data_IF_927942707380
#
_entry.id   IF_927942707380
#
_cell.length_a   1.000
_cell.length_b   1.000
_cell.length_c   1.000
_cell.angle_alpha   90.00
_cell.angle_beta   90.00
_cell.angle_gamma   90.00
#
_symmetry.space_group_name_H-M   'P 1'
#
loop_
_entity.id
_entity.type
_entity.pdbx_description
1 polymer ?
#
# COMPACT_ATOMS: atom_id res chain seq x y z
N UNK A 1 -19.90 0.34 10.01
CA UNK A 1 -18.00 0.24 9.79
C UNK A 1 -18.65 0.32 8.26
N UNK A 2 -17.30 0.83 7.89
CA UNK A 2 -17.11 1.05 6.12
C UNK A 2 -17.28 -0.22 5.52
N UNK A 3 -17.64 -0.88 4.13
CA UNK A 3 -17.34 -2.11 3.52
C UNK A 3 -16.54 -1.86 2.29
N UNK A 4 -15.72 -2.14 1.96
CA UNK A 4 -14.52 -2.11 0.91
C UNK A 4 -15.06 -3.40 -0.39
N UNK A 5 -15.53 -3.65 -1.37
CA UNK A 5 -15.88 -3.87 -1.98
C UNK A 5 -14.82 -4.19 -3.14
N UNK A 6 -14.79 -5.46 -3.28
CA UNK A 6 -13.71 -5.98 -4.85
C UNK A 6 -14.40 -7.09 -5.23
N UNK A 7 -13.93 -7.21 -6.92
CA UNK A 7 -13.85 -8.28 -7.56
C UNK A 7 -12.99 -9.30 -7.24
N UNK A 8 -11.87 -9.21 -7.53
CA UNK A 8 -10.75 -10.16 -7.24
C UNK A 8 -9.92 -10.00 -5.94
N UNK A 9 -9.19 -11.32 -5.15
CA UNK A 9 -8.15 -11.30 -4.53
C UNK A 9 -6.83 -10.37 -4.90
N UNK A 10 -6.42 -10.55 -6.17
CA UNK A 10 -6.01 -9.43 -6.98
C UNK A 10 -5.55 -8.29 -6.76
N UNK A 11 -7.21 -7.39 -6.78
CA UNK A 11 -7.22 -6.09 -6.32
C UNK A 11 -7.19 -5.76 -4.72
N UNK A 12 -7.86 -6.57 -3.69
CA UNK A 12 -8.19 -6.87 -2.69
C UNK A 12 -6.26 -6.74 -1.64
N UNK A 13 -5.52 -7.42 -2.23
CA UNK A 13 -4.36 -8.46 -1.89
C UNK A 13 -3.92 -7.36 -0.60
N UNK A 14 -3.44 -6.34 -0.96
CA UNK A 14 -2.78 -5.07 -0.24
C UNK A 14 -3.87 -4.28 0.76
N UNK A 15 -5.10 -4.36 0.85
CA UNK A 15 -5.91 -3.71 1.67
C UNK A 15 -6.00 -4.76 3.03
N UNK A 16 -5.79 -6.53 2.75
CA UNK A 16 -6.01 -7.07 3.64
C UNK A 16 -4.86 -6.97 4.71
N UNK A 17 -3.34 -6.98 3.61
CA UNK A 17 -2.32 -6.80 4.47
C UNK A 17 -2.03 -6.21 5.14
N UNK A 18 -2.53 -4.66 4.51
CA UNK A 18 -2.56 -3.66 5.57
C UNK A 18 -2.99 -2.84 6.65
N UNK A 19 -4.09 -3.53 6.18
CA UNK A 19 -4.95 -3.35 7.43
C UNK A 19 -5.33 -4.10 7.91
N UNK A 20 -4.47 -5.02 8.42
CA UNK A 20 -4.44 -6.04 8.98
C UNK A 20 -5.59 -7.13 9.15
N UNK A 21 -6.17 -7.36 7.81
CA UNK A 21 -7.62 -7.82 8.24
C UNK A 21 -7.46 -9.57 8.55
N UNK A 22 -8.37 -9.85 9.13
CA UNK A 22 -8.84 -11.51 8.97
C UNK A 22 -9.70 -12.09 8.60
N UNK A 23 -9.48 -13.05 7.97
CA UNK A 23 -10.34 -13.92 7.20
C UNK A 23 -11.64 -14.54 7.88
N UNK A 24 -13.25 -14.33 7.70
CA UNK A 24 -14.40 -14.42 8.35
C UNK A 24 -14.39 -16.25 7.96
N UNK A 25 -14.23 -16.75 9.18
CA UNK A 25 -14.74 -18.78 9.23
C UNK A 25 -16.45 -18.39 8.96
N UNK A 26 -16.54 -19.65 7.13
CA UNK A 26 -18.10 -19.40 6.95
C UNK A 26 -18.65 -18.22 6.06
N UNK A 27 -17.72 -17.78 5.78
CA UNK A 27 -18.15 -16.11 4.46
C UNK A 27 -17.23 -16.05 3.88
N UNK A 28 -16.91 -17.03 2.58
CA UNK A 28 -15.98 -16.76 1.58
C UNK A 28 -15.23 -15.54 1.01
N UNK A 29 -14.48 -15.06 0.90
CA UNK A 29 -13.67 -13.42 0.68
C UNK A 29 -14.20 -12.45 1.51
N UNK A 30 -14.57 -12.75 2.91
CA UNK A 30 -14.98 -11.26 3.72
C UNK A 30 -14.21 -11.42 5.05
N UNK A 31 -13.59 -10.22 4.95
CA UNK A 31 -12.41 -10.29 6.01
C UNK A 31 -12.71 -9.29 6.92
N UNK A 32 -12.06 -8.72 8.13
CA UNK A 32 -12.86 -7.86 8.60
C UNK A 32 -11.36 -7.29 9.70
N UNK A 33 -11.46 -5.97 10.19
CA UNK A 33 -10.76 -5.36 11.39
C UNK A 33 -11.95 -5.04 12.47
N UNK A 34 -11.54 -4.21 12.89
CA UNK A 34 -12.36 -3.31 14.12
C UNK A 34 -13.55 -2.17 13.26
N UNK A 35 -13.03 -1.67 12.22
CA UNK A 35 -13.69 -0.31 11.57
C UNK A 35 -14.03 -0.99 10.09
N UNK A 36 -13.55 -1.43 9.35
CA UNK A 36 -13.99 -1.83 8.23
C UNK A 36 -14.11 -3.38 7.40
N UNK A 37 -14.77 -3.72 7.03
CA UNK A 37 -15.13 -4.66 6.27
C UNK A 37 -14.79 -5.18 5.22
N UNK A 38 -13.76 -6.10 4.08
CA UNK A 38 -13.35 -5.73 2.65
C UNK A 38 -14.23 -7.24 2.71
N UNK A 39 -15.11 -6.96 1.22
CA UNK A 39 -15.61 -8.89 0.75
C UNK A 39 -15.11 -8.40 -0.66
N UNK A 40 -14.62 -9.66 -1.04
CA UNK A 40 -14.24 -10.13 -2.31
C UNK A 40 -15.37 -11.06 -3.15
N UNK A 41 -16.13 -9.94 -3.85
CA UNK A 41 -17.97 -11.04 -4.41
C UNK A 41 -17.33 -11.71 -4.98
N UNK A 42 -16.20 -11.81 -6.41
CA UNK A 42 -15.73 -12.39 -7.46
C UNK A 42 -16.38 -11.67 -8.59
N UNK A 43 -16.30 -12.28 -10.17
CA UNK A 43 -16.54 -11.49 -11.61
C UNK A 43 -17.79 -11.31 -11.28
N UNK A 44 -18.41 -10.40 -12.00
CA UNK A 44 -19.99 -10.27 -12.27
C UNK A 44 -20.32 -10.08 -11.39
N UNK A 45 -22.19 -9.64 -12.20
CA UNK A 45 -23.35 -9.13 -10.99
C UNK A 45 -23.90 -10.46 -10.34
N UNK A 46 -24.20 -11.45 -10.64
CA UNK A 46 -24.64 -12.65 -9.86
C UNK A 46 -23.56 -12.48 -8.87
N UNK A 47 -22.00 -12.95 -8.65
CA UNK A 47 -21.49 -13.03 -7.60
C UNK A 47 -21.72 -12.22 -6.77
N UNK A 48 -22.17 -10.97 -7.19
CA UNK A 48 -22.21 -9.51 -6.26
C UNK A 48 -23.58 -10.09 -5.27
N UNK A 49 -25.02 -10.40 -6.02
CA UNK A 49 -26.09 -10.51 -5.52
C UNK A 49 -25.83 -11.76 -4.64
N UNK A 50 -25.22 -12.81 -5.23
CA UNK A 50 -25.07 -13.78 -4.33
C UNK A 50 -24.35 -13.83 -2.75
N UNK A 51 -23.30 -12.57 -2.27
CA UNK A 51 -22.77 -12.17 -1.34
C UNK A 51 -23.06 -11.09 -0.53
N UNK A 52 -22.91 -9.97 -1.61
CA UNK A 52 -23.13 -8.63 -1.10
C UNK A 52 -24.49 -8.32 -0.05
N UNK A 53 -25.93 -8.47 -0.45
CA UNK A 53 -26.69 -8.87 0.09
C UNK A 53 -26.98 -9.66 1.44
N UNK A 54 -26.07 -10.70 1.95
CA UNK A 54 -25.84 -10.92 2.75
C UNK A 54 -25.50 -10.18 3.94
N UNK A 55 -23.97 -9.76 3.35
CA UNK A 55 -23.39 -9.01 4.08
C UNK A 55 -24.10 -7.66 5.05
N UNK A 56 -24.43 -6.67 4.18
CA UNK A 56 -25.65 -6.06 4.59
C UNK A 56 -26.32 -5.92 5.32
N UNK A 57 -26.94 -7.19 5.33
CA UNK A 57 -27.84 -7.99 6.39
C UNK A 57 -27.33 -8.19 7.64
N UNK A 58 -26.27 -8.78 7.75
CA UNK A 58 -25.42 -9.47 8.81
C UNK A 58 -24.76 -8.23 9.63
N UNK A 59 -24.24 -7.24 8.82
CA UNK A 59 -23.51 -6.63 9.89
C UNK A 59 -23.79 -5.05 9.51
N UNK A 60 -23.73 -3.92 10.40
CA UNK A 60 -23.94 -2.69 10.49
C UNK A 60 -23.35 -1.70 9.63
N UNK A 61 -23.75 -2.21 8.38
CA UNK A 61 -22.52 -1.55 7.39
C UNK A 61 -23.31 0.05 7.00
N UNK A 62 -22.24 1.55 7.28
CA UNK A 62 -22.81 2.53 7.13
C UNK A 62 -22.37 3.36 6.04
N UNK A 63 -21.31 2.95 5.01
CA UNK A 63 -21.05 3.41 3.27
C UNK A 63 -20.18 2.04 3.21
N UNK A 64 -20.53 1.81 1.82
CA UNK A 64 -19.97 0.87 1.10
C UNK A 64 -18.59 2.00 -0.22
N UNK A 65 -17.65 1.47 -0.25
CA UNK A 65 -16.77 1.47 -1.23
C UNK A 65 -16.23 0.65 -2.44
N UNK A 66 -16.66 0.42 -3.53
CA UNK A 66 -16.16 -0.38 -4.68
C UNK A 66 -15.25 0.37 -4.92
N UNK A 67 -13.91 -0.66 -5.21
CA UNK A 67 -12.65 -0.11 -5.63
C UNK A 67 -12.31 -1.39 -6.89
N UNK A 68 -11.70 -1.05 -8.12
CA UNK A 68 -11.60 -1.70 -8.73
C UNK A 68 -10.79 -1.95 -10.10
N UNK A 69 -10.40 -2.39 -10.80
CA UNK A 69 -10.10 -2.07 -12.00
C UNK A 69 -11.35 -1.64 -13.18
N UNK A 70 -10.93 -0.74 -14.51
CA UNK A 70 -11.94 -1.07 -15.52
C UNK A 70 -11.10 -0.53 -16.58
N UNK A 71 -11.92 -1.24 -18.36
CA UNK A 71 -11.81 -1.25 -18.78
C UNK A 71 -12.24 0.94 -19.84
N UNK A 72 -11.38 1.33 -20.76
CA UNK A 72 -11.86 2.41 -21.36
C UNK A 72 -12.40 2.21 -22.16
N UNK A 73 -13.28 2.57 -22.83
CA UNK A 73 -14.38 2.84 -24.25
C UNK A 73 -13.80 4.00 -25.04
N UNK A 74 -13.34 5.08 -24.64
CA UNK A 74 -13.05 5.97 -25.65
C UNK A 74 -11.53 6.08 -25.07
N UNK A 75 -10.60 6.39 -26.60
CA UNK A 75 -9.56 7.22 -26.78
C UNK A 75 -9.37 8.28 -25.75
N UNK A 76 -9.67 9.01 -25.39
CA UNK A 76 -9.87 10.04 -24.38
C UNK A 76 -9.11 9.67 -22.99
N UNK A 77 -9.40 8.26 -22.65
CA UNK A 77 -9.87 8.32 -21.28
C UNK A 77 -7.97 7.74 -21.34
N UNK A 78 -6.84 8.57 -19.94
CA UNK A 78 -6.12 8.02 -20.21
C UNK A 78 -6.00 6.60 -19.51
N UNK A 79 -5.34 5.46 -19.81
CA UNK A 79 -4.71 4.64 -19.08
C UNK A 79 -3.69 4.92 -17.94
N UNK A 80 -4.43 4.22 -16.71
CA UNK A 80 -3.49 4.02 -15.26
C UNK A 80 -3.73 5.48 -14.66
N UNK A 81 -5.21 5.89 -15.20
CA UNK A 81 -5.73 7.14 -14.46
C UNK A 81 -6.97 6.43 -13.22
N UNK A 82 -7.05 7.08 -12.27
CA UNK A 82 -7.98 7.26 -11.53
C UNK A 82 -8.92 7.93 -11.73
N UNK A 83 -10.95 7.43 -11.57
CA UNK A 83 -12.25 8.10 -11.85
C UNK A 83 -12.76 7.74 -10.62
N UNK A 84 -13.02 8.70 -10.08
CA UNK A 84 -14.43 8.82 -9.41
C UNK A 84 -15.78 8.24 -10.06
N UNK A 85 -16.81 7.57 -9.67
CA UNK A 85 -17.93 7.25 -10.65
C UNK A 85 -19.07 7.89 -10.45
N UNK A 86 -19.46 8.30 -10.95
CA UNK A 86 -20.98 9.54 -10.72
C UNK A 86 -22.13 8.03 -10.99
N UNK A 87 -21.80 7.68 -11.90
CA UNK A 87 -23.09 6.89 -12.56
C UNK A 87 -22.98 5.34 -13.02
N UNK A 88 -23.74 4.53 -13.44
CA UNK A 88 -23.54 3.43 -13.48
C UNK A 88 -24.82 2.61 -14.15
N UNK A 89 -24.40 2.43 -15.46
CA UNK A 89 -25.43 1.22 -15.95
C UNK A 89 -25.12 0.06 -16.23
N UNK A 90 -26.49 -0.42 -16.96
CA UNK A 90 -25.68 -2.19 -16.84
C UNK A 90 -25.99 -2.72 -18.69
N UNK A 91 -25.16 -3.52 -19.15
CA UNK A 91 -25.98 -4.15 -20.34
C UNK A 91 -25.97 -5.79 -20.31
N UNK A 92 -26.49 -6.33 -19.83
CA UNK A 92 -26.37 -7.99 -20.05
C UNK A 92 -27.53 -8.40 -21.48
N UNK A 93 -26.89 -8.70 -22.46
CA UNK A 93 -27.29 -8.86 -23.75
C UNK A 93 -28.01 -7.73 -24.22
N UNK A 94 -28.71 -6.98 -23.60
CA UNK A 94 -29.35 -5.94 -23.48
C UNK A 94 -28.92 -4.71 -22.72
N UNK A 95 -29.14 -3.36 -23.26
CA UNK A 95 -29.17 -2.42 -22.05
C UNK A 95 -30.34 -2.51 -20.99
N UNK A 96 -29.81 -2.26 -20.06
CA UNK A 96 -30.88 -2.61 -18.63
C UNK A 96 -31.65 -0.95 -18.66
N UNK A 97 -32.91 -1.01 -18.12
CA UNK A 97 -33.59 0.33 -18.34
C UNK A 97 -33.24 1.39 -17.24
N UNK A 98 -32.76 0.48 -15.93
CA UNK A 98 -32.09 0.94 -14.82
C UNK A 98 -30.79 1.05 -14.75
N UNK A 99 -30.87 2.93 -13.89
CA UNK A 99 -29.02 2.87 -13.66
C UNK A 99 -29.49 3.62 -12.11
N UNK A 100 -28.01 3.72 -11.90
CA UNK A 100 -27.42 4.51 -10.38
C UNK A 100 -26.72 5.22 -10.48
N UNK A 101 -26.97 6.52 -9.89
CA UNK A 101 -25.88 7.37 -9.44
C UNK A 101 -25.34 7.34 -8.11
N UNK A 102 -24.04 8.05 -8.39
CA UNK A 102 -23.54 7.39 -6.83
C UNK A 102 -23.55 8.47 -6.28
N UNK A 103 -22.96 8.43 -4.97
CA UNK A 103 -22.27 9.67 -4.25
C UNK A 103 -21.25 10.28 -4.05
N UNK A 104 -21.05 10.77 -5.68
CA UNK A 104 -19.34 11.60 -6.14
C UNK A 104 -19.86 12.81 -5.33
N UNK A 105 -18.24 13.14 -4.91
CA UNK A 105 -18.21 14.77 -4.45
C UNK A 105 -17.47 15.30 -5.97
N UNK A 106 -17.05 14.81 -6.56
CA UNK A 106 -16.68 15.54 -7.89
C UNK A 106 -17.41 15.81 -9.22
N UNK A 107 -16.55 16.21 -10.41
CA UNK A 107 -17.33 15.70 -11.78
C UNK A 107 -17.02 14.15 -11.54
N UNK A 108 -17.52 13.27 -11.29
CA UNK A 108 -17.37 12.13 -11.34
C UNK A 108 -17.42 11.60 -12.92
N UNK A 109 -17.06 10.48 -13.58
CA UNK A 109 -17.19 9.97 -14.92
C UNK A 109 -18.41 8.84 -14.88
N UNK A 110 -19.25 8.73 -16.14
CA UNK A 110 -20.06 7.38 -16.01
C UNK A 110 -19.20 5.89 -16.59
N UNK A 111 -19.81 4.67 -16.00
CA UNK A 111 -19.23 3.40 -16.38
C UNK A 111 -20.52 2.56 -16.37
N UNK A 112 -20.34 1.72 -17.41
CA UNK A 112 -21.48 0.43 -17.93
C UNK A 112 -20.79 -0.51 -17.20
N UNK A 113 -21.84 -1.58 -16.90
CA UNK A 113 -21.40 -2.85 -16.36
C UNK A 113 -21.77 -3.55 -17.24
N UNK A 114 -21.11 -5.06 -18.20
CA UNK A 114 -20.99 -6.05 -18.56
C UNK A 114 -20.92 -7.03 -18.27
N UNK A 115 -21.75 -7.84 -18.57
CA UNK A 115 -22.05 -9.30 -18.39
C UNK A 115 -20.64 -9.93 -18.94
N UNK A 116 -20.19 -9.56 -20.03
CA UNK A 116 -18.80 -10.39 -20.81
C UNK A 116 -17.64 -9.24 -20.65
N UNK A 117 -16.80 -10.06 -21.04
CA UNK A 117 -15.66 -9.18 -21.47
C UNK A 117 -15.89 -8.63 -23.15
N UNK A 118 -15.41 -7.24 -23.02
CA UNK A 118 -15.54 -6.58 -24.11
C UNK A 118 -14.02 -6.82 -25.23
N UNK A 119 -14.26 -7.49 -25.77
CA UNK A 119 -12.65 -8.28 -26.62
C UNK A 119 -13.05 -8.04 -28.09
N UNK A 120 -13.75 -7.28 -28.27
CA UNK A 120 -14.26 -6.88 -29.98
C UNK A 120 -15.04 -5.64 -29.84
N UNK A 121 -14.25 -4.83 -31.39
CA UNK A 121 -14.65 -3.45 -31.64
C UNK A 121 -16.36 -2.69 -31.51
N UNK A 122 -16.67 -4.11 -31.92
CA UNK A 122 -18.23 -3.68 -32.47
C UNK A 122 -18.86 -3.24 -30.76
N UNK A 123 -18.92 -4.37 -30.15
CA UNK A 123 -19.33 -4.13 -28.97
C UNK A 123 -18.80 -3.30 -27.95
N UNK A 124 -17.30 -2.48 -28.08
CA UNK A 124 -16.86 -1.68 -27.68
C UNK A 124 -17.59 -0.39 -28.10
N UNK A 125 -17.94 -0.25 -28.94
CA UNK A 125 -18.59 1.27 -29.79
C UNK A 125 -20.29 0.86 -29.23
N UNK A 126 -20.65 -0.40 -29.16
CA UNK A 126 -22.22 -0.24 -28.48
C UNK A 126 -22.06 0.34 -27.32
N UNK A 127 -21.23 -0.38 -26.23
CA UNK A 127 -21.09 0.19 -24.55
C UNK A 127 -20.96 1.28 -24.49
N UNK A 128 -20.32 2.19 -25.36
CA UNK A 128 -19.43 3.65 -25.29
C UNK A 128 -20.82 4.83 -25.41
N UNK A 129 -21.62 4.29 -26.01
CA UNK A 129 -22.60 5.27 -26.44
C UNK A 129 -23.49 5.65 -25.08
N UNK A 130 -22.91 4.65 -24.18
CA UNK A 130 -23.68 4.75 -22.61
C UNK A 130 -22.65 5.49 -21.72
N UNK A 131 -21.59 5.26 -21.70
CA UNK A 131 -20.73 5.55 -20.65
C UNK A 131 -19.50 5.08 -21.33
N UNK A 132 -17.89 6.02 -20.72
CA UNK A 132 -16.79 6.05 -21.15
C UNK A 132 -16.18 4.95 -20.59
N UNK A 133 -15.97 4.28 -19.41
CA UNK A 133 -15.83 3.32 -19.47
C UNK A 133 -16.78 1.90 -19.04
N UNK A 134 -15.94 0.52 -19.00
CA UNK A 134 -16.57 -0.68 -18.85
C UNK A 134 -16.54 -1.24 -17.32
N UNK A 135 -17.07 -1.86 -16.51
CA UNK A 135 -16.63 -2.68 -15.62
C UNK A 135 -17.81 -3.79 -15.53
N UNK A 136 -17.41 -4.97 -14.86
CA UNK A 136 -18.34 -6.31 -14.55
C UNK A 136 -19.19 -6.61 -13.61
N UNK A 137 -18.90 -5.36 -12.34
CA UNK A 137 -19.63 -5.67 -11.18
C UNK A 137 -20.46 -4.41 -10.24
N UNK A 138 -19.95 -3.49 -10.97
CA UNK A 138 -20.59 -2.35 -10.21
C UNK A 138 -22.08 -1.76 -10.22
N UNK A 139 -22.95 -2.17 -11.32
CA UNK A 139 -24.25 -2.22 -11.22
C UNK A 139 -25.19 -2.53 -10.46
N UNK A 140 -24.60 -3.99 -9.84
CA UNK A 140 -25.10 -4.58 -9.13
C UNK A 140 -24.96 -4.62 -7.56
N UNK A 141 -23.73 -3.94 -7.23
CA UNK A 141 -23.16 -3.68 -6.12
C UNK A 141 -24.44 -2.20 -5.86
N UNK A 142 -24.21 -1.15 -6.87
CA UNK A 142 -25.30 0.07 -6.79
C UNK A 142 -26.47 -0.05 -6.38
N UNK A 143 -27.23 -1.34 -7.28
CA UNK A 143 -28.57 -1.74 -6.57
C UNK A 143 -28.81 -2.72 -5.74
N UNK A 144 -27.37 -3.35 -4.80
CA UNK A 144 -28.44 -3.92 -3.78
C UNK A 144 -27.77 -2.67 -3.06
N UNK A 145 -26.65 -1.90 -2.82
CA UNK A 145 -26.52 -1.01 -2.21
C UNK A 145 -28.10 0.37 -1.96
N UNK A 146 -28.64 0.35 -3.27
CA UNK A 146 -29.52 0.81 -2.91
C UNK A 146 -30.93 1.09 -2.45
N UNK A 147 -30.87 -0.49 -2.71
CA UNK A 147 -31.80 -1.04 -1.97
C UNK A 147 -32.04 -1.42 -0.51
N UNK A 148 -31.16 -1.53 -0.06
CA UNK A 148 -30.39 -1.10 1.12
C UNK A 148 -30.26 0.29 1.88
N UNK A 149 -30.51 0.95 1.36
CA UNK A 149 -30.06 2.75 1.07
C UNK A 149 -28.67 3.17 2.17
N UNK A 150 -27.70 2.12 1.43
CA UNK A 150 -26.56 2.59 2.24
C UNK A 150 -25.87 3.51 0.88
N UNK A 151 -24.83 4.01 1.66
CA UNK A 151 -24.62 5.07 0.03
C UNK A 151 -23.18 4.74 -0.28
N UNK A 152 -23.25 4.93 -1.95
CA UNK A 152 -22.10 3.88 -2.12
C UNK A 152 -20.89 5.14 -2.92
N UNK A 153 -20.05 4.59 -2.57
CA UNK A 153 -18.90 5.37 -3.58
C UNK A 153 -18.23 4.22 -4.78
N UNK A 154 -17.62 4.75 -5.49
CA UNK A 154 -16.84 3.98 -6.68
C UNK A 154 -15.51 4.44 -7.26
N UNK A 155 -14.75 3.85 -7.50
CA UNK A 155 -13.47 4.31 -8.02
C UNK A 155 -13.02 3.03 -8.91
N UNK A 156 -12.59 3.55 -10.01
CA UNK A 156 -11.75 2.79 -11.17
C UNK A 156 -10.40 3.54 -11.39
N UNK A 157 -9.45 2.08 -11.31
CA UNK A 157 -8.40 2.07 -12.50
C UNK A 157 -8.53 2.06 -13.78
N UNK A 158 -8.34 2.59 -14.36
CA UNK A 158 -7.99 2.40 -15.72
C UNK A 158 -7.10 1.43 -16.46
N UNK A 159 -7.21 0.51 -16.31
CA UNK A 159 -6.13 -0.54 -17.04
C UNK A 159 -5.96 -0.95 -18.21
N UNK A 160 -6.54 -0.55 -19.16
CA UNK A 160 -6.67 -1.49 -20.62
C UNK A 160 -7.56 -0.33 -21.43
N UNK A 161 -7.29 -0.75 -23.03
CA UNK A 161 -8.40 -0.40 -24.08
C UNK A 161 -9.66 -1.53 -24.38
N UNK A 162 -10.98 -1.31 -23.91
CA UNK A 162 -11.85 -2.51 -24.41
C UNK A 162 -11.86 -2.75 -25.50
N UNK A 163 -12.00 -3.35 -26.34
CA UNK A 163 -12.19 -4.43 -27.77
C UNK A 163 -11.23 -5.20 -27.90
N UNK A 164 -10.63 -5.23 -29.48
CA UNK A 164 -9.84 -5.97 -30.08
C UNK A 164 -7.75 -5.90 -29.69
N UNK A 165 -8.41 -4.66 -28.91
CA UNK A 165 -6.92 -4.29 -28.45
C UNK A 165 -7.31 -4.04 -26.29
N UNK A 166 -7.58 -4.97 -26.08
CA UNK A 166 -7.59 -5.64 -24.60
C UNK A 166 -6.19 -6.15 -24.57
N UNK A 167 -5.40 -5.08 -23.93
CA UNK A 167 -4.25 -5.98 -23.58
C UNK A 167 -4.72 -6.85 -22.38
N UNK A 168 -4.50 -8.33 -22.62
CA UNK A 168 -4.53 -9.28 -21.98
C UNK A 168 -2.99 -9.26 -21.49
N UNK A 169 -2.16 -8.46 -20.73
CA UNK A 169 -1.13 -8.72 -19.79
C UNK A 169 -1.85 -9.78 -18.94
N UNK A 170 -0.81 -10.65 -18.52
CA UNK A 170 -1.06 -11.93 -17.40
C UNK A 170 -2.02 -10.89 -16.22
N UNK A 171 -3.00 -10.82 -16.17
CA UNK A 171 -3.48 -9.99 -15.13
C UNK A 171 -2.83 -9.93 -13.80
N UNK A 172 -2.36 -11.37 -13.71
CA UNK A 172 -1.61 -12.19 -12.46
C UNK A 172 -0.02 -11.35 -12.14
N UNK A 173 0.26 -11.11 -13.33
CA UNK A 173 1.36 -10.04 -13.03
C UNK A 173 1.37 -8.88 -12.44
N UNK A 174 0.18 -7.80 -12.98
CA UNK A 174 0.26 -6.71 -12.48
C UNK A 174 -0.88 -6.76 -11.23
N UNK A 175 -1.54 -7.75 -10.44
CA UNK A 175 -2.31 -7.94 -10.05
C UNK A 175 -2.10 -7.04 -8.37
N UNK A 176 -0.51 -7.18 -8.41
CA UNK A 176 -0.17 -6.92 -6.78
C UNK A 176 0.29 -5.22 -7.14
N UNK A 177 0.42 -4.58 -8.36
CA UNK A 177 0.81 -3.49 -9.04
C UNK A 177 -0.78 -2.24 -8.59
N UNK A 178 -1.65 -3.16 -9.34
CA UNK A 178 -2.68 -2.97 -9.22
C UNK A 178 -3.62 -2.56 -8.18
N UNK A 179 -3.65 -3.93 -6.54
CA UNK A 179 -3.86 -3.49 -5.34
C UNK A 179 -3.23 -2.51 -4.41
N UNK A 180 -1.65 -2.46 -4.97
CA UNK A 180 -1.01 -1.43 -4.35
C UNK A 180 -1.17 0.22 -4.39
N UNK A 181 -1.63 0.11 -6.20
CA UNK A 181 -2.26 1.73 -6.30
C UNK A 181 -3.71 1.84 -5.66
N UNK A 182 -4.64 0.67 -5.73
CA UNK A 182 -6.24 1.04 -5.28
C UNK A 182 -6.00 1.53 -3.98
N UNK A 183 -5.08 1.17 -3.11
CA UNK A 183 -4.68 1.58 -1.64
C UNK A 183 -4.01 2.31 -1.44
N UNK A 184 -3.26 3.01 -2.10
CA UNK A 184 -2.50 4.33 -2.49
C UNK A 184 -3.45 5.40 -2.62
N UNK A 185 -4.34 5.19 -3.22
CA UNK A 185 -5.44 6.38 -3.73
C UNK A 185 -6.86 6.30 -2.57
N UNK A 186 -6.42 5.28 -2.51
CA UNK A 186 -8.27 5.10 -1.80
C UNK A 186 -7.49 5.72 0.18
N UNK A 187 -6.20 5.29 0.81
CA UNK A 187 -5.71 6.18 1.54
C UNK A 187 -5.83 7.86 1.40
N UNK A 188 -5.54 7.99 0.15
CA UNK A 188 -5.44 9.23 -0.05
C UNK A 188 -6.43 9.84 0.21
N UNK A 189 -7.74 9.45 -0.34
CA UNK A 189 -9.34 10.09 -0.01
C UNK A 189 -9.56 10.03 1.12
N UNK A 190 -9.35 8.90 2.08
CA UNK A 190 -10.23 8.67 3.74
C UNK A 190 -9.04 9.78 4.72
N UNK A 191 -7.72 9.73 3.85
CA UNK A 191 -6.61 10.14 5.21
C UNK A 191 -6.84 11.73 4.40
N UNK A 192 -7.19 12.53 3.74
CA UNK A 192 -7.83 14.05 3.72
C UNK A 192 -9.03 14.41 4.55
N UNK A 193 -9.46 13.53 5.55
CA UNK A 193 -10.71 13.85 6.10
C UNK A 193 -10.61 14.29 7.43
N UNK A 194 -9.13 13.86 8.45
CA UNK A 194 -8.92 14.62 9.29
C UNK A 194 -7.71 15.36 9.84
N UNK A 195 -7.86 17.18 9.89
CA UNK A 195 -6.88 17.29 10.16
C UNK A 195 -5.96 16.75 11.29
N UNK A 196 -5.17 16.15 10.73
CA UNK A 196 -4.20 14.77 11.06
C UNK A 196 -2.71 15.82 11.59
N UNK A 197 -2.33 15.34 13.23
CA UNK A 197 -0.95 16.17 13.08
C UNK A 197 0.11 15.66 12.40
N UNK A 198 -0.39 14.17 11.49
CA UNK A 198 0.67 13.83 10.54
C UNK A 198 0.24 14.74 9.22
N UNK A 199 -0.15 15.52 8.98
CA UNK A 199 -0.03 16.68 7.61
C UNK A 199 1.34 16.97 7.48
N UNK A 200 2.26 17.57 8.39
CA UNK A 200 3.17 17.99 8.24
C UNK A 200 3.81 17.49 6.86
N UNK A 201 4.34 18.75 5.74
CA UNK A 201 5.05 18.05 4.46
C UNK A 201 6.44 17.92 5.29
N UNK A 202 7.55 16.45 4.32
CA UNK A 202 8.30 16.13 4.99
C UNK A 202 9.47 17.38 4.57
N UNK A 203 10.52 17.69 5.27
CA UNK A 203 11.59 18.35 5.10
C UNK A 203 12.43 18.39 3.92
N UNK A 204 12.62 17.35 3.13
CA UNK A 204 13.17 17.05 2.04
C UNK A 204 12.16 15.96 0.92
N UNK A 205 12.46 16.51 -0.47
CA UNK A 205 11.67 15.91 -1.53
C UNK A 205 11.89 13.98 -1.40
N UNK A 206 10.53 13.24 -1.06
CA UNK A 206 10.57 11.98 -0.68
C UNK A 206 9.46 11.32 -2.04
N UNK A 207 9.40 10.46 -2.26
CA UNK A 207 8.62 9.29 -3.40
C UNK A 207 7.42 9.63 -2.42
N UNK A 208 6.21 8.90 -2.92
CA UNK A 208 5.00 8.73 -2.75
C UNK A 208 5.24 7.88 -1.45
N UNK A 209 5.94 6.59 -1.58
CA UNK A 209 6.18 5.84 -0.73
C UNK A 209 7.01 5.55 0.93
N UNK A 210 7.88 7.15 0.43
CA UNK A 210 8.46 7.29 1.47
C UNK A 210 7.55 8.23 2.20
N UNK A 211 7.03 9.31 1.36
CA UNK A 211 6.01 10.28 1.94
C UNK A 211 5.25 9.32 3.18
N UNK A 212 4.02 8.22 2.62
CA UNK A 212 3.50 7.54 3.29
C UNK A 212 4.17 7.19 5.09
N UNK A 213 4.98 6.47 4.78
CA UNK A 213 5.73 5.69 5.42
C UNK A 213 6.46 7.36 6.74
N UNK A 214 6.75 8.50 6.26
CA UNK A 214 6.68 9.41 7.13
C UNK A 214 5.82 10.04 7.96
N UNK A 215 4.57 10.25 7.38
CA UNK A 215 3.26 10.72 8.10
C UNK A 215 3.25 9.71 8.99
N UNK A 216 2.81 8.13 8.54
CA UNK A 216 2.80 7.23 10.01
C UNK A 216 3.79 7.36 11.06
N UNK A 217 5.39 7.32 10.75
CA UNK A 217 6.15 7.75 11.48
C UNK A 217 6.25 9.34 12.53
N UNK A 218 5.99 10.41 11.81
CA UNK A 218 5.57 11.58 12.55
C UNK A 218 4.14 11.50 13.00
N UNK A 219 2.89 10.65 13.18
CA UNK A 219 2.46 10.41 13.61
C UNK A 219 2.81 9.80 15.22
N UNK A 220 3.37 8.20 15.46
CA UNK A 220 3.75 7.54 16.33
C UNK A 220 4.86 8.45 16.83
N UNK A 221 5.21 9.39 16.41
CA UNK A 221 6.37 10.19 17.43
C UNK A 221 5.90 11.19 17.94
N UNK A 222 4.62 11.78 17.46
CA UNK A 222 3.87 12.98 18.01
C UNK A 222 3.48 12.30 18.64
N UNK A 223 2.63 10.71 19.52
CA UNK A 223 2.39 10.22 20.52
C UNK A 223 3.18 10.18 21.60
N UNK A 224 4.71 10.56 22.05
CA UNK A 224 5.62 10.89 22.86
C UNK A 224 5.35 12.44 23.69
N UNK A 225 4.64 12.32 25.03
CA UNK A 225 4.68 13.60 25.28
C UNK A 225 5.88 14.59 25.07
N UNK A 226 6.43 15.81 25.07
CA UNK A 226 7.41 16.53 24.48
C UNK A 226 8.09 16.23 23.36
N UNK A 227 8.55 15.45 22.55
CA UNK A 227 8.72 15.14 21.41
C UNK A 227 8.62 16.36 20.17
N UNK A 228 9.89 16.66 20.15
CA UNK A 228 10.24 18.12 19.19
C UNK A 228 10.60 17.77 17.82
N UNK A 229 9.24 17.39 16.82
CA UNK A 229 9.79 16.94 15.67
C UNK A 229 10.58 17.39 14.24
N UNK A 230 10.36 18.74 14.37
CA UNK A 230 10.95 19.70 13.89
C UNK A 230 12.84 20.11 14.33
N UNK A 231 13.21 19.92 15.78
CA UNK A 231 14.47 19.82 15.87
C UNK A 231 15.01 18.35 15.78
N UNK A 232 14.40 17.22 15.50
CA UNK A 232 14.63 16.05 15.70
C UNK A 232 15.16 15.94 14.52
N UNK A 233 14.46 16.58 13.13
CA UNK A 233 14.40 15.82 11.95
C UNK A 233 15.40 17.36 11.36
N UNK A 234 15.95 18.57 11.78
CA UNK A 234 16.67 19.07 11.69
C UNK A 234 18.15 18.49 12.06
N UNK A 235 18.45 17.92 13.35
CA UNK A 235 19.37 17.15 13.81
C UNK A 235 19.78 16.38 12.61
N UNK A 236 19.03 15.42 12.25
CA UNK A 236 18.91 13.95 11.55
C UNK A 236 19.95 14.23 10.52
N UNK A 237 19.20 15.72 9.73
CA UNK A 237 19.17 16.04 8.55
C UNK A 237 21.23 16.72 8.53
N UNK A 238 21.43 17.17 9.69
CA UNK A 238 22.52 17.98 9.64
C UNK A 238 23.69 17.17 9.87
N UNK A 239 23.44 15.51 10.39
CA UNK A 239 24.88 14.48 10.48
C UNK A 239 24.79 14.09 9.15
N UNK A 240 24.02 13.89 8.17
CA UNK A 240 24.04 13.63 7.12
C UNK A 240 25.31 14.13 5.86
N UNK A 241 26.58 13.47 5.19
CA UNK A 241 27.37 13.54 4.69
C UNK A 241 26.60 14.30 3.17
N UNK A 242 27.95 15.00 2.63
CA UNK A 242 26.99 15.95 1.49
C UNK A 242 27.83 14.92 0.68
N UNK A 243 26.90 14.74 -0.71
CA UNK A 243 26.36 14.49 -1.74
C UNK A 243 25.99 13.24 -2.35
N UNK A 244 24.84 12.96 -0.99
CA UNK A 244 23.89 12.06 -0.94
C UNK A 244 22.84 12.40 -2.42
N UNK A 245 21.79 11.68 -2.60
CA UNK A 245 20.88 12.05 -3.11
C UNK A 245 19.84 12.44 -2.23
N UNK A 246 18.58 13.02 -2.96
CA UNK A 246 17.10 13.14 -1.99
C UNK A 246 16.77 11.47 -1.84
N UNK A 247 16.45 10.67 -2.82
CA UNK A 247 16.12 9.89 -1.93
C UNK A 247 16.85 8.71 -1.23
N UNK A 248 18.66 8.93 -1.23
CA UNK A 248 19.27 8.38 0.10
C UNK A 248 19.00 8.93 1.16
N UNK A 249 18.73 10.36 1.11
CA UNK A 249 18.50 11.67 2.07
C UNK A 249 17.42 10.78 2.83
N UNK A 250 16.45 10.97 2.27
CA UNK A 250 14.47 10.41 2.19
C UNK A 250 14.99 8.92 3.26
N UNK A 251 15.90 7.92 2.64
CA UNK A 251 15.42 6.79 3.38
C UNK A 251 16.15 6.82 5.07
N UNK A 252 17.34 7.60 4.83
CA UNK A 252 18.24 7.89 6.58
C UNK A 252 17.31 8.70 7.26
N UNK A 253 16.72 9.55 6.73
CA UNK A 253 16.06 10.24 7.78
C UNK A 253 14.62 9.44 7.93
N UNK A 254 14.20 8.28 7.34
CA UNK A 254 12.68 7.25 8.00
C UNK A 254 13.65 6.62 9.10
N UNK A 255 14.71 6.10 8.49
CA UNK A 255 15.87 4.52 9.54
C UNK A 255 15.98 5.55 10.55
N UNK A 256 16.30 7.00 10.93
CA UNK A 256 16.19 7.66 11.83
C UNK A 256 15.08 7.71 12.95
N UNK A 257 14.26 8.10 11.86
CA UNK A 257 12.27 8.18 12.86
C UNK A 257 11.74 6.97 13.39
N UNK A 258 12.62 5.66 12.82
CA UNK A 258 12.18 4.68 13.45
C UNK A 258 12.92 4.42 14.59
N UNK A 259 14.71 4.23 14.54
CA UNK A 259 15.03 4.27 15.77
C UNK A 259 14.95 5.18 16.81
N UNK A 260 14.00 6.31 16.82
CA UNK A 260 13.14 7.28 17.50
C UNK A 260 12.32 6.75 18.26
N UNK A 261 11.56 6.10 17.43
CA UNK A 261 10.36 5.16 17.78
C UNK A 261 11.23 3.50 18.80
N UNK A 262 11.81 3.40 18.39
CA UNK A 262 12.53 2.10 19.07
C UNK A 262 13.74 2.07 19.80
N UNK A 263 13.64 2.35 21.45
CA UNK A 263 14.94 2.64 21.64
C UNK A 263 15.73 1.16 22.07
N UNK A 264 14.82 0.43 22.18
CA UNK A 264 15.64 -1.39 22.13
C UNK A 264 16.40 -1.38 20.68
N UNK A 265 16.20 -1.17 19.80
CA UNK A 265 16.64 -1.21 18.36
C UNK A 265 17.70 0.12 18.70
N UNK A 266 17.61 0.89 19.11
CA UNK A 266 18.65 1.91 18.88
C UNK A 266 19.79 1.85 20.33
N UNK A 267 19.39 1.08 21.07
CA UNK A 267 20.55 0.46 22.15
C UNK A 267 21.66 -0.68 21.26
N UNK A 268 20.55 -1.46 20.86
CA UNK A 268 21.36 -2.59 20.46
C UNK A 268 22.12 -1.99 18.57
N UNK A 269 21.76 -1.11 18.41
CA UNK A 269 22.53 -0.49 17.17
C UNK A 269 23.85 0.11 17.47
N UNK A 270 23.68 0.89 18.51
CA UNK A 270 24.75 1.60 18.85
C UNK A 270 26.30 0.67 19.56
N UNK A 271 25.52 -0.76 20.32
CA UNK A 271 26.33 -1.42 20.93
C UNK A 271 26.91 -2.24 19.63
N UNK A 272 26.13 -2.66 18.46
CA UNK A 272 26.94 -3.51 17.46
C UNK A 272 27.85 -2.01 16.90
N UNK A 273 27.65 -1.13 16.94
CA UNK A 273 28.64 -0.31 16.05
C UNK A 273 29.36 0.06 16.95
N UNK A 274 29.41 0.28 18.43
CA UNK A 274 30.79 -0.03 19.32
C UNK A 274 31.84 -1.68 18.92
N UNK A 275 31.11 -2.77 18.61
CA UNK A 275 31.79 -3.80 18.46
C UNK A 275 32.38 -3.58 17.32
N UNK A 276 31.75 -3.03 16.21
CA UNK A 276 32.10 -2.98 15.10
C UNK A 276 33.38 -1.61 14.64
N UNK A 277 33.64 -1.10 16.00
CA UNK A 277 35.04 0.18 15.72
C UNK A 277 36.11 -0.55 15.19
N UNK A 278 36.88 -1.34 16.05
CA UNK A 278 38.11 -2.52 15.81
C UNK A 278 37.64 -3.05 13.88
N UNK A 279 36.95 -3.21 13.80
CA UNK A 279 37.05 -3.41 12.41
C UNK A 279 36.70 -2.22 11.09
N UNK A 280 36.41 -1.04 11.55
CA UNK A 280 36.13 -0.17 10.76
C UNK A 280 37.59 0.40 11.10
N UNK A 281 38.85 0.38 12.12
CA UNK A 281 39.83 0.66 11.80
C UNK A 281 40.97 0.45 10.99
N UNK A 282 40.08 -0.54 10.67
CA UNK A 282 41.37 -1.28 9.75
C UNK A 282 40.89 -1.69 8.27
N UNK A 283 39.91 -0.79 7.69
CA UNK A 283 39.27 -0.86 6.74
C UNK A 283 38.34 -1.90 6.25
N UNK A 284 37.71 -2.53 7.25
CA UNK A 284 36.45 -3.68 6.93
C UNK A 284 35.36 -3.22 7.18
N UNK A 285 34.34 -3.81 7.16
CA UNK A 285 33.12 -3.35 7.48
C UNK A 285 32.09 -5.09 7.80
N UNK A 286 31.19 -4.66 9.09
CA UNK A 286 30.65 -5.75 9.15
C UNK A 286 29.22 -5.27 9.15
N UNK A 287 28.58 -6.17 7.76
CA UNK A 287 27.21 -5.73 7.49
C UNK A 287 26.26 -6.87 8.02
N UNK A 288 24.97 -5.93 9.01
CA UNK A 288 24.05 -6.58 9.56
C UNK A 288 22.71 -7.11 8.87
N UNK A 289 21.85 -7.95 9.02
CA UNK A 289 20.41 -7.51 8.59
C UNK A 289 20.00 -6.32 9.41
N UNK A 290 19.12 -5.79 8.39
CA UNK A 290 18.25 -4.24 8.60
C UNK A 290 17.15 -4.37 9.84
N UNK A 291 16.71 -5.61 10.26
CA UNK A 291 16.92 -5.37 11.63
C UNK A 291 17.19 -6.77 13.03
N UNK A 292 18.29 -6.39 12.60
CA UNK A 292 19.19 -7.44 13.96
C UNK A 292 18.43 -8.89 14.05
N UNK A 293 17.37 -9.15 13.26
CA UNK A 293 17.01 -10.30 14.37
C UNK A 293 17.65 -11.31 13.75
N UNK A 294 18.78 -11.99 12.24
CA UNK A 294 19.32 -12.99 12.45
C UNK A 294 20.72 -12.58 12.48
N UNK A 295 20.96 -13.84 14.10
CA UNK A 295 22.29 -14.06 14.65
C UNK A 295 23.45 -14.33 13.68
N UNK A 296 23.99 -13.65 12.47
CA UNK A 296 24.58 -13.21 11.50
C UNK A 296 25.12 -11.79 11.51
N UNK A 297 26.72 -12.35 11.06
CA UNK A 297 26.73 -10.64 9.97
C UNK A 297 28.00 -11.08 8.78
N UNK A 298 27.82 -9.97 8.24
CA UNK A 298 28.76 -10.18 7.15
C UNK A 298 30.04 -9.25 7.51
N UNK A 299 31.55 -9.81 7.31
CA UNK A 299 32.63 -9.25 7.31
C UNK A 299 32.85 -9.24 6.02
N UNK A 300 33.49 -7.67 5.52
CA UNK A 300 34.09 -7.40 4.11
C UNK A 300 34.84 -6.45 4.38
N UNK A 301 35.49 -7.01 3.13
CA UNK A 301 37.29 -6.35 3.31
C UNK A 301 37.74 -6.26 1.64
N UNK A 302 38.15 -5.18 1.00
CA UNK A 302 39.46 -5.20 -0.06
C UNK A 302 40.23 -5.77 0.85
N UNK A 303 40.95 -6.76 -0.12
CA UNK A 303 42.49 -6.93 0.53
C UNK A 303 43.45 -6.36 -1.13
N UNK A 304 44.04 -5.75 -1.25
CA UNK A 304 45.10 -5.42 -2.29
C UNK A 304 46.39 -5.37 -1.74
N UNK A 305 47.04 -5.24 -0.44
CA UNK A 305 47.94 -5.69 -0.09
C UNK A 305 48.14 -6.83 1.35
N UNK A 306 49.72 -7.35 1.80
CA UNK A 306 49.41 -8.03 2.67
C UNK A 306 49.38 -7.51 4.13
N UNK A 307 49.49 -6.12 4.20
CA UNK A 307 48.79 -5.87 5.86
C UNK A 307 47.43 -5.62 5.80
N UNK A 308 46.37 -5.61 4.87
CA UNK A 308 45.09 -6.14 5.01
C UNK A 308 44.87 -7.04 5.93
N UNK A 309 45.69 -8.76 5.01
CA UNK A 309 45.75 -10.04 5.76
C UNK A 309 46.32 -9.53 7.50
N UNK A 310 47.36 -9.38 7.56
CA UNK A 310 47.99 -9.27 8.35
C UNK A 310 46.98 -8.36 9.73
N UNK A 311 45.88 -7.05 9.30
CA UNK A 311 45.42 -6.32 10.05
C UNK A 311 44.20 -7.66 10.28
N UNK A 312 43.49 -8.38 9.23
CA UNK A 312 42.63 -9.20 9.73
C UNK A 312 42.94 -9.99 10.52
N UNK A 313 44.06 -10.70 10.55
CA UNK A 313 45.40 -12.00 11.23
C UNK A 313 44.70 -11.73 12.81
N UNK A 314 44.85 -10.16 13.34
CA UNK A 314 45.14 -9.34 14.33
C UNK A 314 43.87 -9.42 14.63
N UNK A 315 43.21 -9.17 14.11
CA UNK A 315 41.52 -8.39 14.73
C UNK A 315 41.00 -9.83 14.99
N UNK A 316 41.14 -10.87 14.02
CA UNK A 316 40.33 -12.56 14.46
C UNK A 316 40.59 -13.08 16.04
N UNK A 317 41.78 -12.20 16.87
CA UNK A 317 42.18 -12.20 18.04
C UNK A 317 41.23 -11.53 18.96
N UNK A 318 40.81 -10.59 18.65
CA UNK A 318 39.97 -9.92 19.32
C UNK A 318 38.46 -9.78 19.02
N UNK A 319 37.95 -9.86 17.84
CA UNK A 319 36.45 -9.70 17.35
C UNK A 319 36.50 -11.53 17.87
N UNK A 320 35.03 -11.32 18.81
CA UNK A 320 34.45 -12.68 18.92
C UNK A 320 32.80 -12.53 19.21
N UNK A 321 32.63 -13.52 17.92
CA UNK A 321 31.48 -13.98 18.00
C UNK A 321 29.94 -13.31 19.10
N UNK A 322 30.59 -13.86 20.52
CA UNK A 322 30.16 -14.29 21.72
C UNK A 322 29.68 -13.09 21.87
N UNK A 323 30.33 -12.00 21.84
CA UNK A 323 30.48 -10.71 21.64
C UNK A 323 28.77 -9.98 21.34
N UNK A 324 29.03 -10.32 19.93
CA UNK A 324 27.40 -9.65 19.35
C UNK A 324 26.31 -11.07 19.96
N UNK A 325 26.19 -12.07 20.18
CA UNK A 325 25.48 -12.86 20.87
C UNK A 325 25.05 -12.44 22.01
N UNK A 326 25.86 -12.09 22.97
CA UNK A 326 25.19 -10.79 24.44
C UNK A 326 23.71 -10.09 23.51
N UNK A 327 24.36 -8.83 22.86
CA UNK A 327 23.74 -7.72 22.56
C UNK A 327 22.41 -9.27 21.78
N UNK A 328 22.31 -9.47 20.85
CA UNK A 328 21.46 -10.60 20.32
C UNK A 328 20.29 -10.97 21.58
N UNK A 329 20.80 -11.24 22.21
CA UNK A 329 20.04 -12.14 23.45
C UNK A 329 19.99 -10.87 24.61
N UNK A 330 20.21 -9.75 24.46
CA UNK A 330 19.97 -8.88 25.30
C UNK A 330 20.35 -8.31 26.59
N UNK A 331 21.78 -8.96 26.71
CA UNK A 331 22.42 -8.98 27.59
C UNK A 331 22.98 -7.58 27.30
N UNK A 332 22.35 -6.37 27.48
CA UNK A 332 22.76 -4.88 27.39
C UNK A 332 23.58 -4.57 28.79
N UNK A 333 24.17 -4.26 28.83
CA UNK A 333 24.80 -3.42 29.96
C UNK A 333 24.40 -1.70 29.42
N UNK A 334 23.46 -1.58 30.52
CA UNK A 334 22.67 0.21 30.77
C UNK A 334 23.73 0.99 31.21
#
# INVERSE_FOLDING_TARGET
MNLLVFAHRGEAQEFIKKLSMKGVSGHPGLYLNEDTALLITGEGIYEVFSKLGQILGEYSITKVFNLGIAGALEKSIRLNSFHEIKTVYCHTGKPQFQSFTLNSENSGIDVITSSERVLDDSYANELSNFAPLVDRELWAIAKVCDECSIPLRSFKLVSDMAGKSTDCFDLKEKALEFSTRLLEFWLGIEGDQEEDPGSQEPPIQMSFTQKAKYRSLVKALGLKEGFDLASFESKALAEMKEGLSSKQKANLLLEAMELGLNPVKLSTKKQFEKLSTPVQAIGARLLFDKNFEKKKFTLQMEINDQKNIDNLSKLSEILKFSDFEKVWNGELDV
#
